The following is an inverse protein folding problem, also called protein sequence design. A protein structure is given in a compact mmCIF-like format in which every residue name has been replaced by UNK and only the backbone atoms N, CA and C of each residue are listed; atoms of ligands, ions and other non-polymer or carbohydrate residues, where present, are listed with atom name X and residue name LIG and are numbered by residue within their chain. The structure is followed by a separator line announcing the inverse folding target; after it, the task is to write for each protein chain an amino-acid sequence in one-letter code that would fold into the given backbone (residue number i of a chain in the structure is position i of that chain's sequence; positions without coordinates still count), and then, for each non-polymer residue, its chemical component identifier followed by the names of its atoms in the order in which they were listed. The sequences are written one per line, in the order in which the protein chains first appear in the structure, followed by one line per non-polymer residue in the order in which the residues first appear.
data_IF_423045751457
#
_entry.id   IF_423045751457
#
_cell.length_a   1.000
_cell.length_b   1.000
_cell.length_c   1.000
_cell.angle_alpha   90.00
_cell.angle_beta   90.00
_cell.angle_gamma   90.00
#
_symmetry.space_group_name_H-M   'P 1'
#
loop_
_entity.id
_entity.type
_entity.pdbx_description
1 polymer ?
#
# COMPACT_ATOMS: atom_id res chain seq x y z
N UNK A 1 -9.91 12.32 11.78
CA UNK A 1 -9.78 10.86 11.48
C UNK A 1 -10.40 9.50 11.82
N UNK A 2 -10.60 8.80 10.75
CA UNK A 2 -11.22 7.49 11.09
C UNK A 2 -9.90 6.43 11.02
N UNK A 3 -9.93 5.37 12.26
CA UNK A 3 -8.87 4.10 12.10
C UNK A 3 -9.33 2.91 11.45
N UNK A 4 -8.57 2.71 10.67
CA UNK A 4 -9.32 2.10 9.49
C UNK A 4 -8.54 0.54 9.94
N UNK A 5 -9.33 -0.88 9.95
CA UNK A 5 -9.31 -2.36 9.89
C UNK A 5 -9.37 -2.82 8.95
N UNK A 6 -8.42 -3.64 8.68
CA UNK A 6 -8.46 -4.37 7.41
C UNK A 6 -8.91 -5.87 7.74
N UNK A 7 -10.33 -6.08 7.07
CA UNK A 7 -10.60 -6.81 7.47
C UNK A 7 -11.48 -7.80 6.16
N UNK A 8 -10.61 -8.94 5.42
CA UNK A 8 -11.32 -9.64 4.32
C UNK A 8 -11.89 -10.48 4.72
N UNK A 9 -13.55 -10.71 4.20
CA UNK A 9 -14.44 -11.39 3.94
C UNK A 9 -13.94 -12.94 3.65
N UNK A 10 -14.25 -13.97 4.60
CA UNK A 10 -13.76 -15.55 4.67
C UNK A 10 -13.83 -15.75 3.34
N UNK A 11 -15.31 -15.48 2.41
CA UNK A 11 -15.57 -15.94 1.01
C UNK A 11 -14.51 -15.49 -0.04
N UNK A 12 -13.62 -14.55 0.24
CA UNK A 12 -12.75 -14.38 -0.38
C UNK A 12 -11.41 -14.76 -0.33
N UNK A 13 -11.52 -15.45 1.12
CA UNK A 13 -9.80 -16.05 0.68
C UNK A 13 -10.33 -17.95 0.04
N UNK A 14 -11.61 -18.22 0.76
CA UNK A 14 -12.19 -19.55 0.12
C UNK A 14 -12.13 -19.36 -1.64
N UNK A 15 -12.73 -18.25 -1.93
CA UNK A 15 -12.59 -17.78 -3.68
C UNK A 15 -11.36 -17.93 -3.78
N UNK A 16 -10.29 -17.76 -3.53
CA UNK A 16 -9.23 -17.16 -3.83
C UNK A 16 -8.17 -19.21 -4.02
N UNK A 17 -8.35 -19.78 -2.54
CA UNK A 17 -7.61 -20.74 -2.78
C UNK A 17 -8.44 -22.00 -3.88
N UNK A 18 -9.81 -21.57 -4.00
CA UNK A 18 -10.37 -22.46 -5.43
C UNK A 18 -9.79 -21.82 -6.44
N UNK A 19 -9.74 -20.74 -6.32
CA UNK A 19 -8.93 -20.36 -8.32
C UNK A 19 -7.46 -20.90 -7.93
N UNK A 20 -6.57 -21.21 -6.90
CA UNK A 20 -5.35 -21.36 -7.08
C UNK A 20 -5.47 -23.12 -7.24
N UNK A 21 -6.31 -23.55 -7.37
CA UNK A 21 -6.46 -25.78 -6.82
C UNK A 21 -6.81 -25.29 -8.53
N UNK A 22 -7.91 -24.56 -9.27
CA UNK A 22 -8.09 -24.90 -10.38
C UNK A 22 -7.13 -24.00 -11.57
N UNK A 23 -6.16 -23.42 -10.79
CA UNK A 23 -5.30 -22.77 -12.21
C UNK A 23 -4.56 -23.70 -12.85
N UNK A 24 -4.85 -23.66 -14.29
CA UNK A 24 -3.99 -24.25 -15.45
C UNK A 24 -3.05 -23.09 -15.86
N UNK A 25 -2.03 -24.14 -16.29
CA UNK A 25 -0.45 -23.54 -16.70
C UNK A 25 -0.17 -23.43 -17.83
N UNK A 26 0.54 -23.42 -18.63
CA UNK A 26 0.74 -22.80 -19.81
C UNK A 26 2.17 -23.58 -19.93
N UNK A 27 3.00 -24.12 -20.63
CA UNK A 27 4.13 -25.24 -21.49
C UNK A 27 5.11 -23.93 -20.79
N UNK A 28 6.47 -23.92 -21.11
CA UNK A 28 7.22 -23.42 -21.11
C UNK A 28 8.20 -24.34 -22.08
N UNK A 29 9.60 -23.12 -22.60
CA UNK A 29 10.44 -23.31 -23.25
C UNK A 29 11.86 -23.81 -22.45
N UNK A 30 11.97 -24.92 -22.80
CA UNK A 30 13.92 -25.80 -22.08
C UNK A 30 14.78 -24.33 -22.10
N UNK A 31 15.24 -24.70 -20.92
CA UNK A 31 16.12 -23.41 -20.87
C UNK A 31 15.62 -21.88 -20.59
N UNK A 32 14.53 -21.76 -20.95
CA UNK A 32 14.27 -20.15 -21.37
C UNK A 32 14.85 -19.55 -19.83
N UNK A 33 14.70 -19.91 -18.29
CA UNK A 33 15.05 -19.10 -17.20
C UNK A 33 14.59 -18.28 -17.47
N UNK A 34 14.48 -16.87 -16.96
CA UNK A 34 13.83 -15.52 -16.79
C UNK A 34 13.93 -14.76 -17.94
N UNK A 35 14.36 -15.45 -19.25
CA UNK A 35 14.81 -14.49 -20.45
C UNK A 35 13.35 -14.16 -21.07
N UNK A 36 12.03 -15.03 -20.79
CA UNK A 36 10.99 -14.32 -21.58
C UNK A 36 9.83 -14.66 -20.11
N UNK A 37 10.23 -14.36 -19.39
CA UNK A 37 8.81 -13.21 -18.13
C UNK A 37 9.60 -14.96 -16.88
N UNK A 38 8.77 -14.94 -15.59
CA UNK A 38 8.55 -15.74 -14.49
C UNK A 38 8.91 -17.22 -15.00
N UNK A 39 9.30 -17.99 -14.45
CA UNK A 39 9.68 -19.09 -14.84
C UNK A 39 8.46 -20.10 -14.21
N UNK A 40 8.29 -20.76 -15.55
CA UNK A 40 6.68 -21.92 -14.50
C UNK A 40 7.05 -22.53 -13.56
N UNK A 41 7.95 -22.73 -13.29
CA UNK A 41 8.56 -23.58 -12.12
C UNK A 41 8.31 -22.83 -10.75
N UNK A 42 8.61 -21.48 -10.93
CA UNK A 42 8.57 -20.61 -9.93
C UNK A 42 6.94 -20.46 -9.60
N UNK A 43 6.82 -20.02 -10.54
CA UNK A 43 5.03 -19.37 -10.26
C UNK A 43 4.12 -20.89 -9.81
N UNK A 44 4.34 -21.65 -9.98
CA UNK A 44 3.80 -23.27 -9.49
C UNK A 44 4.26 -23.25 -8.07
N UNK A 45 5.79 -23.34 -7.63
CA UNK A 45 5.99 -23.43 -6.39
C UNK A 45 5.34 -22.44 -5.28
N UNK A 46 5.33 -21.19 -5.97
CA UNK A 46 4.34 -19.54 -5.46
C UNK A 46 2.87 -20.18 -5.11
N UNK A 47 2.53 -20.30 -6.61
CA UNK A 47 1.01 -20.73 -6.03
C UNK A 47 0.70 -21.65 -5.17
N UNK A 48 1.28 -22.91 -5.41
CA UNK A 48 1.12 -24.26 -4.21
C UNK A 48 1.62 -23.52 -2.51
N UNK A 49 2.62 -22.85 -2.59
CA UNK A 49 3.01 -21.89 -1.46
C UNK A 49 1.62 -21.39 -0.73
N UNK A 50 1.15 -20.10 -1.71
CA UNK A 50 0.32 -19.77 -1.52
C UNK A 50 -1.21 -20.18 -0.99
N UNK A 51 -1.33 -21.43 -1.82
CA UNK A 51 -2.61 -22.18 -1.29
C UNK A 51 -2.69 -22.78 -0.07
N UNK A 52 -1.24 -23.25 0.29
CA UNK A 52 -1.02 -24.34 1.59
C UNK A 52 -0.65 -23.84 2.59
N UNK A 53 0.06 -22.70 2.42
CA UNK A 53 1.31 -22.54 3.63
C UNK A 53 1.07 -20.99 3.89
N UNK A 54 0.17 -20.50 3.14
CA UNK A 54 0.50 -19.03 3.11
C UNK A 54 -0.80 -18.72 4.36
N UNK A 55 -0.61 -17.78 5.39
CA UNK A 55 -1.64 -17.50 6.09
C UNK A 55 -2.15 -16.45 6.07
N UNK A 56 -3.50 -16.25 5.45
CA UNK A 56 -3.70 -14.57 5.43
C UNK A 56 -4.24 -14.24 6.67
N UNK A 57 -4.41 -14.49 7.60
CA UNK A 57 -5.01 -14.40 8.99
C UNK A 57 -4.09 -13.72 9.85
N UNK A 58 -2.97 -14.53 9.57
CA UNK A 58 -1.57 -13.95 10.68
C UNK A 58 -1.04 -12.68 9.72
N UNK A 59 -1.33 -12.49 8.51
CA UNK A 59 -0.67 -11.32 7.64
C UNK A 59 -2.08 -10.62 8.10
N UNK A 60 -2.84 -10.35 8.32
CA UNK A 60 -3.90 -9.64 8.76
C UNK A 60 -3.97 -8.89 9.58
N UNK A 61 -3.05 -9.57 11.01
CA UNK A 61 -2.98 -9.38 12.53
C UNK A 61 -1.76 -8.30 12.25
N UNK A 62 -0.67 -8.83 11.60
CA UNK A 62 0.25 -7.60 11.05
C UNK A 62 0.14 -6.45 10.85
N UNK A 63 -0.60 -6.44 9.18
CA UNK A 63 -1.03 -5.05 8.82
C UNK A 63 -2.12 -4.31 9.72
N UNK A 64 -2.99 -4.73 10.59
CA UNK A 64 -3.72 -4.39 11.58
C UNK A 64 -2.95 -3.31 12.89
N UNK A 65 -2.17 -4.00 13.16
CA UNK A 65 -0.90 -3.71 14.08
C UNK A 65 -0.32 -2.02 13.63
N UNK A 66 -0.05 -1.95 11.99
CA UNK A 66 0.49 -0.63 11.76
C UNK A 66 -0.97 0.30 12.21
N UNK A 67 -0.52 2.05 12.05
CA UNK A 67 -1.20 2.92 12.65
C UNK A 67 -2.20 3.46 11.22
N UNK A 68 -3.20 2.55 10.58
CA UNK A 68 -3.87 2.30 9.22
C UNK A 68 -5.06 3.22 9.48
N UNK A 69 -5.10 4.36 8.49
CA UNK A 69 -6.61 5.19 8.48
C UNK A 69 -6.87 5.73 7.80
N UNK A 70 -8.32 6.40 7.61
CA UNK A 70 -9.02 6.28 6.19
C UNK A 70 -9.05 7.66 6.51
N UNK A 71 -10.22 8.22 5.36
CA UNK A 71 -10.68 9.49 5.46
C UNK A 71 -11.25 9.76 3.76
N UNK A 72 -11.90 10.36 3.47
CA UNK A 72 -12.59 11.72 2.21
C UNK A 72 -11.23 12.68 2.44
N UNK A 73 -10.81 12.29 0.69
CA UNK A 73 -9.96 13.80 0.41
C UNK A 73 -10.79 13.71 -1.21
N UNK A 74 -11.49 15.14 -1.31
CA UNK A 74 -11.55 15.79 -2.62
C UNK A 74 -10.32 16.71 -3.05
N UNK A 75 -10.55 15.93 -4.52
CA UNK A 75 -9.94 16.55 -5.62
C UNK A 75 -10.86 17.05 -6.87
N UNK A 76 -10.20 18.10 -7.37
CA UNK A 76 -10.69 19.39 -8.15
C UNK A 76 -11.52 18.47 -9.32
N UNK A 77 -12.77 18.89 -9.46
CA UNK A 77 -13.28 18.47 -10.74
C UNK A 77 -13.55 16.89 -10.35
N UNK A 78 -13.31 16.09 -9.14
CA UNK A 78 -13.24 14.43 -9.10
C UNK A 78 -14.52 14.68 -7.98
N UNK A 79 -15.33 13.12 -7.64
CA UNK A 79 -16.18 13.10 -6.34
C UNK A 79 -15.13 12.75 -5.55
N UNK A 80 -15.56 13.06 -3.90
CA UNK A 80 -14.83 13.10 -2.78
C UNK A 80 -13.92 11.42 -2.99
N UNK A 81 -12.84 11.01 -2.59
CA UNK A 81 -12.54 9.56 -2.73
C UNK A 81 -11.81 9.07 -1.12
N UNK A 82 -11.96 8.39 -0.83
CA UNK A 82 -11.94 7.54 0.40
C UNK A 82 -10.06 6.87 0.28
N UNK A 83 -9.70 8.01 1.11
CA UNK A 83 -8.13 7.36 0.98
C UNK A 83 -7.65 7.02 1.93
N UNK A 84 -7.07 5.66 2.31
CA UNK A 84 -6.57 4.64 3.14
C UNK A 84 -4.78 5.26 3.33
N UNK A 85 -4.58 5.68 4.67
CA UNK A 85 -3.22 5.76 4.42
C UNK A 85 -2.36 5.41 5.80
N UNK A 86 -1.35 4.95 5.63
CA UNK A 86 -0.77 4.67 7.35
C UNK A 86 -0.05 6.06 7.59
N UNK A 87 0.05 6.45 8.79
CA UNK A 87 0.17 7.47 10.17
C UNK A 87 0.88 7.38 11.02
N UNK A 88 1.95 8.20 10.97
CA UNK A 88 3.24 7.49 12.24
C UNK A 88 3.53 8.74 12.91
N UNK A 89 3.14 9.42 14.15
CA UNK A 89 4.27 10.03 14.28
C UNK A 89 5.26 10.28 14.70
N UNK A 90 5.99 10.95 14.86
CA UNK A 90 7.54 10.74 15.96
C UNK A 90 6.77 11.27 17.19
N UNK A 91 7.50 10.96 18.32
CA UNK A 91 7.34 11.98 19.62
C UNK A 91 8.31 13.56 19.21
N UNK A 92 9.50 12.86 18.88
CA UNK A 92 10.36 14.16 18.60
C UNK A 92 9.70 15.59 17.58
N UNK A 93 9.65 16.60 18.73
CA UNK A 93 8.63 18.04 18.11
C UNK A 93 9.29 18.53 17.04
N UNK A 94 10.75 17.85 16.82
CA UNK A 94 11.19 18.36 15.94
C UNK A 94 11.15 17.75 14.49
N UNK A 95 10.68 16.70 14.20
CA UNK A 95 10.29 15.45 13.56
C UNK A 95 9.96 16.56 12.31
N UNK A 96 10.02 16.06 11.04
CA UNK A 96 9.86 16.62 9.65
C UNK A 96 8.30 16.02 9.12
N UNK A 97 7.45 16.31 8.74
CA UNK A 97 6.38 15.60 7.98
C UNK A 97 7.35 14.76 6.64
N UNK A 98 6.73 13.04 6.64
CA UNK A 98 7.35 12.62 5.41
C UNK A 98 6.40 11.83 4.78
N UNK A 99 6.16 12.46 3.50
CA UNK A 99 4.83 11.86 2.44
C UNK A 99 6.20 11.00 1.85
N UNK A 100 5.28 9.36 2.37
CA UNK A 100 5.56 8.66 1.45
C UNK A 100 5.18 8.33 0.41
N UNK A 101 5.53 8.11 -1.21
CA UNK A 101 4.75 7.80 -2.25
C UNK A 101 4.82 6.24 -2.73
N UNK A 102 4.28 5.26 -3.07
CA UNK A 102 4.70 4.25 -3.30
C UNK A 102 4.52 3.86 -5.05
N UNK A 103 5.48 3.19 -5.61
CA UNK A 103 5.17 3.30 -7.04
C UNK A 103 4.34 1.62 -7.45
N UNK A 104 4.50 1.57 -8.81
CA UNK A 104 3.75 0.56 -9.26
C UNK A 104 4.87 -0.74 -9.63
N UNK A 105 5.08 -2.01 -9.08
CA UNK A 105 3.76 -2.94 -9.17
C UNK A 105 3.41 -3.06 -6.87
N UNK A 106 4.28 -1.45 -6.17
CA UNK A 106 4.35 -1.70 -5.10
C UNK A 106 3.10 -1.66 -4.26
N UNK A 107 3.40 -0.94 -3.07
CA UNK A 107 2.47 -0.23 -2.26
C UNK A 107 3.03 0.16 -0.81
N UNK A 108 1.58 1.12 0.09
CA UNK A 108 2.28 1.90 1.27
C UNK A 108 2.98 0.69 2.26
N UNK A 109 3.17 -0.35 1.88
CA UNK A 109 3.49 -1.36 2.85
C UNK A 109 5.05 -1.33 3.12
N UNK A 110 5.43 -1.46 1.57
CA UNK A 110 7.07 -0.63 1.71
C UNK A 110 7.71 -0.20 2.57
N UNK A 111 7.02 1.12 3.44
CA UNK A 111 7.52 1.51 4.10
C UNK A 111 8.19 1.47 5.68
N UNK A 112 7.02 -0.35 6.07
CA UNK A 112 6.96 -0.89 7.11
C UNK A 112 8.13 -1.16 8.05
N UNK A 113 9.11 -1.45 6.64
CA UNK A 113 10.39 -2.15 7.10
C UNK A 113 11.59 -0.52 7.69
N UNK A 114 11.18 0.65 7.55
CA UNK A 114 11.81 1.64 7.88
C UNK A 114 11.21 2.73 9.09
N UNK A 115 9.93 1.88 9.08
CA UNK A 115 8.97 3.04 10.04
C UNK A 115 9.70 3.60 11.68
N UNK A 116 10.36 2.52 12.04
CA UNK A 116 10.76 2.50 13.23
C UNK A 116 11.78 3.81 13.75
N UNK A 117 12.81 3.16 12.21
CA UNK A 117 13.71 3.97 12.12
C UNK A 117 13.79 5.64 11.84
N UNK A 118 13.04 5.77 10.96
CA UNK A 118 12.03 7.00 10.52
C UNK A 118 11.44 8.46 11.40
N UNK A 119 10.70 7.34 12.43
CA UNK A 119 10.47 8.05 13.98
C UNK A 119 10.93 7.95 14.97
N UNK A 120 12.31 7.33 15.15
CA UNK A 120 13.17 7.87 16.08
C UNK A 120 14.25 8.80 15.68
N UNK A 121 14.12 8.98 14.15
CA UNK A 121 15.57 9.62 13.47
C UNK A 121 16.86 8.91 14.12
N UNK A 122 17.20 7.09 14.06
CA UNK A 122 18.48 6.19 14.41
C UNK A 122 19.54 7.56 13.65
N UNK A 123 19.41 7.89 12.44
CA UNK A 123 20.57 8.37 11.61
C UNK A 123 20.60 9.79 11.56
N UNK A 124 20.02 10.97 12.43
CA UNK A 124 19.73 12.42 12.06
C UNK A 124 17.96 12.37 12.15
N UNK A 125 17.71 12.50 11.49
CA UNK A 125 16.32 13.76 11.37
C UNK A 125 15.21 12.80 11.22
N UNK A 126 13.85 12.64 12.67
CA UNK A 126 13.21 11.75 13.23
C UNK A 126 11.97 12.44 12.05
N UNK A 127 11.06 11.74 11.79
CA UNK A 127 9.68 12.02 10.40
C UNK A 127 8.54 11.50 11.14
N UNK A 128 7.69 12.29 11.18
CA UNK A 128 6.34 12.18 10.97
C UNK A 128 5.96 11.10 9.46
N UNK A 129 5.73 10.18 9.75
CA UNK A 129 5.47 9.12 8.14
C UNK A 129 4.27 9.33 8.22
N UNK A 130 3.44 9.41 7.03
CA UNK A 130 2.69 9.46 6.06
C UNK A 130 2.83 8.56 4.97
N UNK A 131 2.05 7.57 4.81
CA UNK A 131 1.93 6.64 2.98
C UNK A 131 0.73 6.08 2.91
N UNK A 132 0.41 7.53 1.83
CA UNK A 132 -1.11 6.75 1.40
C UNK A 132 -1.18 5.37 0.63
N UNK A 133 -1.82 4.39 0.91
CA UNK A 133 -2.41 3.71 -0.50
C UNK A 133 -3.02 4.59 -1.91
N UNK A 134 -2.28 4.41 -2.69
CA UNK A 134 -2.46 6.07 -3.98
C UNK A 134 -3.99 5.44 -4.48
N UNK A 135 -4.70 6.33 -5.20
CA UNK A 135 -5.96 6.51 -5.49
C UNK A 135 -5.80 5.39 -6.30
N UNK A 136 -7.16 3.88 -6.49
CA UNK A 136 -7.24 3.21 -6.88
C UNK A 136 -6.22 1.59 -6.42
N UNK A 137 -5.56 1.96 -5.49
CA UNK A 137 -4.22 0.91 -5.01
C UNK A 137 -4.87 0.27 -3.14
N UNK A 138 -4.54 -0.42 -3.22
CA UNK A 138 -4.57 -0.98 -1.57
C UNK A 138 -5.67 -1.30 -0.96
N UNK A 139 -6.13 -0.38 -0.14
CA UNK A 139 -7.68 0.04 0.33
C UNK A 139 -7.82 1.11 0.25
N UNK A 140 -7.16 2.12 -0.53
CA UNK A 140 -7.22 3.20 -1.12
C UNK A 140 -9.08 3.01 -2.09
N UNK A 141 -9.89 3.95 -1.98
CA UNK A 141 -10.81 4.16 -3.08
C UNK A 141 -10.34 4.72 -4.70
N UNK A 142 -11.40 4.32 -5.40
CA UNK A 142 -10.77 4.96 -7.04
C UNK A 142 -11.81 5.95 -7.33
N UNK A 143 -11.20 6.62 -8.19
CA UNK A 143 -12.05 7.83 -9.31
C UNK A 143 -12.48 6.66 -10.07
N UNK A 144 -13.71 7.30 -10.10
CA UNK A 144 -15.40 6.90 -11.12
C UNK A 144 -14.91 7.51 -12.43
N UNK A 145 -14.77 8.29 -12.42
CA UNK A 145 -14.69 8.97 -14.04
C UNK A 145 -13.49 9.15 -14.86
N UNK A 146 -13.26 9.36 -15.72
CA UNK A 146 -11.69 9.66 -16.94
C UNK A 146 -11.05 10.67 -16.28
N UNK A 147 -9.62 10.93 -16.56
CA UNK A 147 -8.78 12.10 -16.79
C UNK A 147 -8.15 12.01 -15.17
N UNK A 148 -7.96 10.77 -14.92
CA UNK A 148 -7.41 10.84 -13.32
C UNK A 148 -5.91 10.59 -13.85
N UNK A 149 -5.61 11.78 -13.97
CA UNK A 149 -3.56 11.76 -13.93
C UNK A 149 -2.78 11.93 -12.61
N UNK A 150 -1.38 11.98 -13.20
CA UNK A 150 -0.23 12.46 -12.07
C UNK A 150 -0.54 13.82 -11.26
N UNK A 151 -1.64 14.76 -12.10
CA UNK A 151 -1.57 16.35 -11.28
C UNK A 151 -2.99 15.40 -10.18
N UNK A 152 -3.69 15.02 -10.12
CA UNK A 152 -4.55 14.43 -9.17
C UNK A 152 -4.14 13.23 -8.33
N UNK A 153 -3.52 12.56 -8.61
CA UNK A 153 -2.25 12.33 -7.43
C UNK A 153 -1.65 12.59 -6.80
N UNK A 154 -0.70 13.90 -7.82
CA UNK A 154 -0.48 14.97 -6.44
C UNK A 154 -1.27 15.77 -5.30
N UNK A 155 -2.15 16.32 -6.33
CA UNK A 155 -3.49 17.04 -5.30
C UNK A 155 -4.15 16.02 -4.14
N UNK A 156 -4.30 14.59 -4.67
CA UNK A 156 -4.35 13.92 -3.27
C UNK A 156 -3.95 13.80 -2.31
N UNK A 157 -2.51 13.69 -2.73
CA UNK A 157 -1.41 13.58 -1.55
C UNK A 157 -1.05 14.93 -0.81
N UNK A 158 -1.15 16.07 -1.39
CA UNK A 158 -1.04 17.15 -0.74
C UNK A 158 -2.37 17.86 0.29
N UNK A 159 -3.71 17.61 -0.91
CA UNK A 159 -4.53 17.66 0.39
C UNK A 159 -4.83 16.83 1.68
N UNK A 160 -4.13 15.41 1.17
CA UNK A 160 -4.12 14.67 2.51
C UNK A 160 -3.05 15.17 3.60
N UNK A 161 -1.71 15.74 3.83
CA UNK A 161 -0.75 16.16 3.90
C UNK A 161 -1.72 17.43 4.57
N UNK A 162 -2.69 18.49 3.70
CA UNK A 162 -2.69 19.86 4.64
C UNK A 162 -4.02 19.47 5.92
N UNK A 163 -4.90 17.82 5.20
CA UNK A 163 -5.94 17.89 6.03
C UNK A 163 -5.21 17.08 7.25
N UNK A 164 -4.10 16.82 7.29
CA UNK A 164 -3.60 16.04 9.00
C UNK A 164 -3.01 17.32 9.40
N UNK A 165 -2.63 18.71 8.93
CA UNK A 165 -2.26 19.92 9.50
C UNK A 165 -0.33 19.76 9.12
N UNK A 166 -0.39 18.93 7.74
CA UNK A 166 1.35 19.49 7.63
C UNK A 166 0.97 20.11 6.08
N UNK A 167 1.34 21.65 6.86
CA UNK A 167 1.20 22.70 6.08
C UNK A 167 2.49 23.27 5.42
N UNK A 168 3.15 22.76 4.41
CA UNK A 168 4.36 23.60 3.44
C UNK A 168 5.65 22.54 3.99
N UNK A 169 5.60 22.03 4.80
CA UNK A 169 6.85 21.26 5.37
C UNK A 169 6.92 20.21 5.11
N UNK A 170 6.27 19.49 4.05
CA UNK A 170 6.58 18.05 3.27
C UNK A 170 7.91 18.28 3.09
N UNK A 171 8.71 16.63 3.16
CA UNK A 171 9.43 16.19 2.50
C UNK A 171 8.96 15.25 1.54
N UNK A 172 9.14 14.78 0.11
CA UNK A 172 8.90 13.97 -0.54
C UNK A 172 9.63 12.86 -0.47
N UNK A 173 9.82 11.33 -0.66
CA UNK A 173 10.40 10.28 -1.16
C UNK A 173 9.13 9.42 -1.83
N UNK A 174 9.89 9.14 -2.96
CA UNK A 174 9.51 8.07 -3.82
C UNK A 174 10.36 7.04 -3.65
#
# INVERSE_FOLDING_TARGET
MSAYRIDVPEEKLISLKIKLAQAEFPDELDGAAWNYGAPLADVKRLAQHWKTRYDWRAQEVKLNALPNYKRPIKVEGFVEIDIHYLHQPSENPNAIPLLFVHGWPGSYLEVSKMLASLREGSKGVAFHVVAPSLPNFGWSAGPKKTGFGLAQYAETCDQLMQALGYKNDALHLI
#
